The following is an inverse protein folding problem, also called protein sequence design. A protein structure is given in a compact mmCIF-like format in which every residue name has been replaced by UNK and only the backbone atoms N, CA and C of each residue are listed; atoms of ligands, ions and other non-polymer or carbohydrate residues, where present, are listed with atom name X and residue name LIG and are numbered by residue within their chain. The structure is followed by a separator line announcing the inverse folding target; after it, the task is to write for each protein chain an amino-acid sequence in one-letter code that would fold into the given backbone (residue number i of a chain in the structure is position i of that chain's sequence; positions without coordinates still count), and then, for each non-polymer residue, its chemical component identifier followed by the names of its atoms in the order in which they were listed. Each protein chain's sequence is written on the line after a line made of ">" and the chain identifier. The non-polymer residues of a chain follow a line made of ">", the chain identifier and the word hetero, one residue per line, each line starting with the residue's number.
data_IF_090615418599
#
_entry.id   IF_090615418599
#
_cell.length_a   1.000
_cell.length_b   1.000
_cell.length_c   1.000
_cell.angle_alpha   90.00
_cell.angle_beta   90.00
_cell.angle_gamma   90.00
#
_symmetry.space_group_name_H-M   'P 1'
#
loop_
_entity.id
_entity.type
_entity.pdbx_description
1 polymer ?
#
# COMPACT_ATOMS: atom_id res chain seq x y z
N UNK A 1 -1.54 27.52 76.81
CA UNK A 1 -2.78 26.27 77.22
C UNK A 1 -2.97 25.97 75.61
N UNK A 2 -2.16 24.09 76.34
CA UNK A 2 -2.37 23.33 74.92
C UNK A 2 -3.64 22.41 75.80
N UNK A 3 -3.94 21.36 74.97
CA UNK A 3 -4.18 20.80 73.91
C UNK A 3 -5.31 20.19 73.25
N UNK A 4 -5.79 19.43 71.88
CA UNK A 4 -6.04 18.17 72.07
C UNK A 4 -5.61 17.54 70.61
N UNK A 5 -5.18 16.38 70.72
CA UNK A 5 -5.26 15.70 69.72
C UNK A 5 -6.00 14.81 69.14
N UNK A 6 -6.72 14.31 67.93
CA UNK A 6 -7.21 13.31 67.23
C UNK A 6 -5.87 12.18 66.30
N UNK A 7 -5.91 10.84 66.69
CA UNK A 7 -4.49 10.40 65.97
C UNK A 7 -5.50 9.16 64.42
N UNK A 8 -4.58 9.62 63.55
CA UNK A 8 -4.40 8.03 62.89
C UNK A 8 -5.71 7.24 62.01
N UNK A 9 -5.64 7.25 60.60
CA UNK A 9 -5.28 5.80 59.72
C UNK A 9 -4.64 6.10 58.77
N UNK A 10 -4.04 5.61 58.09
CA UNK A 10 -3.52 5.39 57.03
C UNK A 10 -3.76 4.13 56.38
N UNK A 11 -3.58 4.67 55.07
CA UNK A 11 -3.73 3.38 53.29
C UNK A 11 -4.13 4.27 52.20
N UNK A 12 -3.46 3.77 51.15
CA UNK A 12 -2.27 2.99 50.42
C UNK A 12 -1.97 3.61 49.64
N UNK A 13 -0.63 3.52 48.98
CA UNK A 13 0.14 3.84 47.50
C UNK A 13 -0.77 2.89 46.69
N UNK A 14 -0.83 4.03 45.56
CA UNK A 14 -0.78 3.59 44.52
C UNK A 14 -0.28 4.26 43.58
N UNK A 15 1.13 3.58 43.64
CA UNK A 15 1.97 4.09 41.98
C UNK A 15 1.67 4.24 40.74
N UNK A 16 1.32 5.67 40.20
CA UNK A 16 1.23 5.85 38.55
C UNK A 16 2.30 5.97 38.14
N UNK A 17 2.78 4.13 37.81
CA UNK A 17 3.73 4.88 36.69
C UNK A 17 3.50 4.89 35.19
N UNK A 18 3.18 5.76 34.89
CA UNK A 18 2.57 6.12 33.15
C UNK A 18 3.58 7.35 33.19
N UNK A 19 4.77 7.43 32.99
CA UNK A 19 5.09 8.90 32.54
C UNK A 19 6.54 8.34 31.62
N UNK A 20 6.88 8.04 30.40
CA UNK A 20 7.74 8.09 29.41
C UNK A 20 7.59 7.04 28.12
N UNK A 21 6.24 7.18 27.71
CA UNK A 21 6.19 6.57 25.91
C UNK A 21 5.95 8.19 25.58
N UNK A 22 6.93 9.17 24.84
CA UNK A 22 7.06 9.00 23.40
C UNK A 22 8.25 9.25 22.86
N UNK A 23 8.85 8.22 22.67
CA UNK A 23 10.58 8.80 22.00
C UNK A 23 10.90 7.90 21.26
N UNK A 24 10.46 6.26 21.23
CA UNK A 24 10.90 4.83 20.25
C UNK A 24 9.94 4.85 19.20
N UNK A 25 9.78 5.99 18.12
CA UNK A 25 9.58 5.18 17.06
C UNK A 25 10.69 5.75 15.95
N UNK A 26 11.55 6.16 16.43
CA UNK A 26 12.76 6.75 15.50
C UNK A 26 14.30 6.03 15.18
N UNK A 27 13.98 4.22 15.39
CA UNK A 27 15.13 3.95 15.88
C UNK A 27 15.13 2.19 15.05
N UNK A 28 14.10 2.33 14.30
CA UNK A 28 14.35 0.76 13.55
C UNK A 28 15.17 1.33 12.00
N UNK A 29 15.69 1.60 11.81
CA UNK A 29 16.91 1.87 10.93
C UNK A 29 18.06 1.41 11.58
N UNK A 30 19.08 0.40 10.69
CA UNK A 30 20.24 -0.23 11.11
C UNK A 30 20.22 -1.51 12.23
N UNK A 31 19.89 -2.45 11.13
CA UNK A 31 20.57 -3.95 11.68
C UNK A 31 20.73 -4.49 10.20
N UNK A 32 21.52 -4.58 9.49
CA UNK A 32 22.48 -5.34 8.66
C UNK A 32 22.70 -6.76 8.75
N UNK A 33 22.57 -7.69 8.53
CA UNK A 33 23.56 -8.68 8.72
C UNK A 33 24.49 -9.32 7.44
N UNK A 34 25.19 -8.82 7.81
CA UNK A 34 26.59 -9.33 7.04
C UNK A 34 27.47 -10.18 8.51
N UNK A 35 26.88 -11.24 8.06
CA UNK A 35 27.66 -12.73 8.60
C UNK A 35 27.15 -14.11 8.61
N UNK A 36 27.28 -14.54 7.54
CA UNK A 36 27.04 -16.25 7.95
C UNK A 36 27.68 -16.74 6.41
N UNK A 37 28.34 -16.73 5.88
CA UNK A 37 28.98 -18.01 4.60
C UNK A 37 30.15 -18.37 4.22
N UNK A 38 31.06 -18.42 5.46
CA UNK A 38 32.23 -19.40 5.43
C UNK A 38 31.97 -20.81 5.51
N UNK A 39 31.89 -21.28 4.38
CA UNK A 39 32.02 -22.54 4.01
C UNK A 39 33.22 -23.33 2.67
N UNK A 40 34.64 -24.01 2.24
CA UNK A 40 35.23 -24.23 1.06
C UNK A 40 34.11 -25.29 0.35
N UNK A 41 34.25 -25.53 -0.84
CA UNK A 41 34.74 -26.33 -2.07
C UNK A 41 34.38 -27.69 -1.59
N UNK A 42 33.48 -28.07 -2.59
CA UNK A 42 34.70 -29.15 -3.62
C UNK A 42 34.49 -29.66 -4.44
N UNK A 43 35.07 -29.48 -5.90
CA UNK A 43 35.06 -30.17 -7.32
C UNK A 43 34.43 -31.40 -7.82
N UNK A 44 33.78 -31.87 -8.84
CA UNK A 44 33.77 -32.82 -9.18
C UNK A 44 33.73 -32.57 -10.48
N UNK A 45 34.40 -33.20 -11.21
CA UNK A 45 34.14 -33.35 -12.92
C UNK A 45 33.99 -34.95 -13.17
N UNK A 46 33.20 -34.88 -14.57
CA UNK A 46 33.01 -36.17 -14.95
C UNK A 46 32.85 -35.96 -16.50
N UNK A 47 33.63 -36.36 -17.34
CA UNK A 47 33.34 -36.13 -18.95
C UNK A 47 32.66 -37.35 -19.22
N UNK A 48 31.78 -37.59 -20.33
CA UNK A 48 31.81 -38.48 -21.63
C UNK A 48 30.29 -38.11 -22.13
N UNK A 49 30.56 -37.41 -23.65
CA UNK A 49 31.10 -38.51 -24.76
C UNK A 49 29.61 -38.59 -25.72
N UNK A 50 29.63 -38.55 -26.81
CA UNK A 50 28.54 -38.72 -27.61
C UNK A 50 28.48 -40.12 -28.35
N UNK A 51 27.26 -40.60 -28.76
CA UNK A 51 27.00 -41.08 -30.35
C UNK A 51 25.89 -41.06 -30.83
N UNK A 52 26.28 -40.86 -32.17
CA UNK A 52 24.89 -40.67 -32.62
C UNK A 52 24.62 -41.84 -33.44
N UNK A 53 22.78 -42.97 -33.79
CA UNK A 53 22.79 -43.15 -34.99
C UNK A 53 21.12 -42.41 -35.12
N UNK A 54 21.23 -42.29 -36.64
CA UNK A 54 20.39 -42.12 -37.84
C UNK A 54 19.81 -43.15 -38.33
N UNK A 55 18.71 -43.83 -38.35
CA UNK A 55 18.09 -44.78 -39.45
C UNK A 55 16.85 -44.07 -39.57
N UNK A 56 16.69 -43.44 -41.05
CA UNK A 56 15.37 -43.57 -41.96
C UNK A 56 14.88 -44.80 -42.43
N UNK A 57 13.66 -45.24 -42.92
CA UNK A 57 12.71 -44.96 -43.52
C UNK A 57 11.13 -45.69 -43.70
N UNK A 58 10.74 -44.99 -44.22
CA UNK A 58 9.42 -45.99 -45.24
C UNK A 58 7.88 -45.71 -43.80
N UNK A 59 7.00 -45.05 -44.58
CA UNK A 59 5.49 -44.84 -44.04
C UNK A 59 4.52 -45.14 -44.86
N UNK A 60 3.17 -44.65 -44.36
CA UNK A 60 1.97 -45.03 -45.30
C UNK A 60 1.12 -44.29 -44.36
N UNK A 61 -0.20 -43.51 -45.34
CA UNK A 61 -0.51 -42.19 -45.27
C UNK A 61 -1.85 -41.98 -44.24
N UNK A 62 -2.36 -40.83 -44.43
CA UNK A 62 -3.58 -40.35 -44.08
C UNK A 62 -4.48 -40.73 -42.97
N UNK A 63 -3.95 -39.85 -41.71
CA UNK A 63 -5.05 -39.54 -40.76
C UNK A 63 -4.87 -37.93 -40.83
N UNK A 64 -5.80 -37.43 -41.67
CA UNK A 64 -5.80 -35.65 -41.71
C UNK A 64 -6.27 -35.53 -39.91
N UNK A 65 -4.98 -35.28 -38.97
CA UNK A 65 -5.72 -34.37 -38.18
C UNK A 65 -6.16 -32.81 -38.94
N UNK A 66 -6.85 -32.32 -38.17
CA UNK A 66 -7.43 -30.89 -38.35
C UNK A 66 -6.33 -30.21 -38.07
N UNK A 67 -5.56 -29.03 -38.73
CA UNK A 67 -4.90 -28.11 -37.72
C UNK A 67 -5.68 -27.19 -37.26
N UNK A 68 -5.95 -27.60 -35.75
CA UNK A 68 -6.30 -26.54 -34.40
C UNK A 68 -6.17 -24.96 -35.07
N UNK A 69 -6.94 -24.33 -35.08
CA UNK A 69 -6.63 -22.88 -35.75
C UNK A 69 -5.37 -22.02 -34.64
N UNK A 70 -4.66 -21.83 -35.20
CA UNK A 70 -3.50 -21.66 -33.90
C UNK A 70 -4.04 -20.17 -33.83
N UNK A 71 -4.34 -19.77 -32.54
CA UNK A 71 -4.49 -19.24 -31.27
C UNK A 71 -5.56 -19.13 -30.00
N UNK A 72 -5.88 -20.40 -30.24
CA UNK A 72 -6.82 -20.51 -28.74
C UNK A 72 -5.70 -21.38 -27.81
N UNK A 73 -5.19 -22.03 -28.27
CA UNK A 73 -4.44 -23.18 -27.02
C UNK A 73 -2.68 -22.05 -26.47
N UNK A 74 -2.78 -20.98 -27.55
CA UNK A 74 -1.51 -19.68 -26.98
C UNK A 74 -1.83 -19.08 -25.81
N UNK A 75 -3.09 -18.14 -26.17
CA UNK A 75 -3.49 -17.43 -24.96
C UNK A 75 -3.93 -17.84 -23.81
N UNK A 76 -4.60 -18.89 -23.64
CA UNK A 76 -4.87 -19.70 -22.66
C UNK A 76 -3.61 -20.06 -21.65
N UNK A 77 -2.56 -20.40 -22.29
CA UNK A 77 -1.04 -20.96 -21.69
C UNK A 77 -0.46 -19.43 -21.09
N UNK A 78 -0.70 -18.75 -22.12
CA UNK A 78 -0.03 -17.32 -21.17
C UNK A 78 -1.07 -16.57 -20.43
N UNK A 79 -1.83 -16.40 -20.30
CA UNK A 79 -3.09 -15.88 -18.94
C UNK A 79 -2.38 -16.81 -17.89
N UNK A 80 -2.88 -18.25 -18.37
CA UNK A 80 -2.76 -18.95 -16.81
C UNK A 80 -0.93 -18.97 -16.52
N UNK A 81 -0.17 -18.77 -17.04
CA UNK A 81 1.40 -18.55 -16.81
C UNK A 81 1.54 -17.12 -15.67
N UNK A 82 1.08 -16.48 -16.88
CA UNK A 82 0.97 -15.05 -15.66
C UNK A 82 0.28 -15.05 -14.68
N UNK A 83 -0.95 -15.39 -14.39
CA UNK A 83 -2.03 -15.86 -13.02
C UNK A 83 -1.23 -16.71 -12.38
N UNK A 84 -0.42 -17.85 -12.90
CA UNK A 84 0.31 -18.53 -11.92
C UNK A 84 1.62 -17.76 -11.15
N UNK A 85 2.17 -16.90 -12.26
CA UNK A 85 3.42 -15.72 -11.70
C UNK A 85 2.88 -14.80 -10.77
N UNK A 86 1.35 -14.45 -10.89
CA UNK A 86 0.83 -13.53 -9.93
C UNK A 86 0.59 -14.20 -8.86
N UNK A 87 -0.02 -15.60 -8.62
CA UNK A 87 0.03 -16.12 -7.45
C UNK A 87 1.14 -16.23 -6.56
N UNK A 88 2.29 -16.78 -7.13
CA UNK A 88 3.45 -16.81 -6.74
C UNK A 88 3.93 -15.88 -6.38
N UNK A 89 4.19 -14.44 -6.80
CA UNK A 89 4.88 -13.57 -6.65
C UNK A 89 3.96 -12.88 -5.23
N UNK A 90 2.47 -13.04 -4.93
CA UNK A 90 2.02 -12.84 -4.02
C UNK A 90 2.30 -13.68 -2.72
N UNK A 91 2.29 -15.41 -2.52
CA UNK A 91 2.55 -16.07 -1.86
C UNK A 91 4.15 -16.04 -1.27
N UNK A 92 5.02 -15.37 -1.60
CA UNK A 92 6.28 -14.75 -1.00
C UNK A 92 6.37 -13.56 -0.54
N UNK A 93 5.29 -12.81 -0.51
CA UNK A 93 4.78 -11.49 0.71
C UNK A 93 4.83 -11.88 1.92
N UNK A 94 4.47 -10.68 2.81
CA UNK A 94 3.52 -11.20 3.81
C UNK A 94 2.01 -11.03 3.42
N UNK A 95 0.94 -11.85 4.40
CA UNK A 95 -0.24 -12.14 4.19
C UNK A 95 -1.42 -10.99 4.74
N UNK A 96 -0.71 -10.21 5.21
CA UNK A 96 -1.27 -8.56 5.57
C UNK A 96 -2.50 -8.15 4.83
N UNK A 97 -3.54 -7.19 5.15
CA UNK A 97 -4.29 -6.66 4.28
C UNK A 97 -3.69 -5.18 4.31
N UNK A 98 -4.55 -4.56 2.86
CA UNK A 98 -4.23 -3.44 2.41
C UNK A 98 -4.90 -2.87 3.04
N UNK A 99 -4.05 -1.57 3.94
CA UNK A 99 -4.62 -0.32 4.84
C UNK A 99 -5.58 0.16 3.89
N UNK A 100 -6.20 0.74 4.75
CA UNK A 100 -7.46 1.70 4.28
C UNK A 100 -7.11 3.00 3.19
N UNK A 101 -5.87 3.53 3.71
CA UNK A 101 -5.21 4.72 3.38
C UNK A 101 -4.16 4.85 2.98
N UNK A 102 -3.20 4.59 3.72
CA UNK A 102 -1.85 4.14 3.44
C UNK A 102 -1.57 3.24 2.51
N UNK A 103 -0.94 3.09 0.96
CA UNK A 103 0.00 2.30 0.37
C UNK A 103 0.19 1.69 0.64
N UNK A 104 0.01 -0.03 0.44
CA UNK A 104 0.86 -1.51 1.02
C UNK A 104 1.91 -1.32 0.32
N UNK A 105 3.28 -1.72 1.06
CA UNK A 105 4.43 -2.12 0.31
C UNK A 105 4.29 -3.18 -0.57
N UNK A 106 3.14 -4.34 -0.36
CA UNK A 106 2.66 -5.40 -1.21
C UNK A 106 2.67 -5.06 -2.85
N UNK A 107 2.75 -6.04 -3.19
CA UNK A 107 2.13 -6.61 -4.89
C UNK A 107 0.66 -6.93 -4.79
N UNK A 108 0.28 -5.94 -5.07
CA UNK A 108 -1.87 -6.45 -5.43
C UNK A 108 -1.79 -6.74 -6.47
N UNK A 109 -3.14 -7.46 -7.17
CA UNK A 109 -3.72 -7.87 -8.12
C UNK A 109 -5.18 -7.69 -7.90
N UNK A 110 -5.47 -6.17 -7.75
CA UNK A 110 -7.17 -5.83 -7.35
C UNK A 110 -7.72 -4.52 -8.01
N UNK A 111 -9.09 -4.06 -7.93
CA UNK A 111 -9.56 -3.22 -8.58
C UNK A 111 -9.94 -2.26 -7.01
N UNK A 112 -9.67 -1.13 -6.67
CA UNK A 112 -9.81 -0.53 -5.57
C UNK A 112 -10.74 0.66 -5.99
N UNK A 113 -11.97 0.81 -5.63
CA UNK A 113 -12.82 1.78 -5.69
C UNK A 113 -12.72 2.74 -3.87
N UNK A 114 -12.30 3.99 -4.01
CA UNK A 114 -12.48 4.75 -2.76
C UNK A 114 -13.41 5.66 -2.38
N UNK A 115 -14.12 5.72 -1.89
CA UNK A 115 -15.03 7.70 -1.61
C UNK A 115 -15.05 7.77 -0.17
N UNK A 116 -14.72 9.22 0.47
CA UNK A 116 -14.48 9.98 1.01
C UNK A 116 -15.43 11.34 1.05
N UNK A 117 -15.62 11.71 2.51
CA UNK A 117 -16.24 13.00 2.64
C UNK A 117 -15.38 13.84 3.75
N UNK A 118 -15.00 14.91 3.53
CA UNK A 118 -13.88 15.43 3.85
C UNK A 118 -14.39 17.07 4.20
N UNK A 119 -14.46 17.63 5.39
CA UNK A 119 -14.98 19.06 6.05
C UNK A 119 -13.55 19.89 5.84
N UNK A 120 -13.96 20.62 4.87
CA UNK A 120 -13.15 22.47 4.75
C UNK A 120 -14.10 23.61 5.33
N UNK A 121 -14.21 23.87 6.59
CA UNK A 121 -14.73 25.51 6.89
C UNK A 121 -15.46 25.76 6.46
N UNK A 122 -16.53 24.44 7.04
CA UNK A 122 -18.02 24.29 6.74
C UNK A 122 -18.40 23.94 5.72
N UNK A 123 -17.58 23.54 4.67
CA UNK A 123 -17.84 22.35 3.61
C UNK A 123 -17.84 21.29 2.97
N UNK A 124 -18.41 20.64 3.27
CA UNK A 124 -17.99 19.28 2.66
C UNK A 124 -17.82 19.09 1.26
N UNK A 125 -16.66 18.60 1.00
CA UNK A 125 -16.34 17.81 -0.29
C UNK A 125 -16.67 16.38 -0.19
N UNK A 126 -17.05 15.50 -1.36
CA UNK A 126 -16.94 14.25 -1.90
C UNK A 126 -15.90 13.95 -2.91
N UNK A 127 -15.41 12.86 -2.54
CA UNK A 127 -14.17 12.17 -3.33
C UNK A 127 -14.55 10.87 -3.63
N UNK A 128 -15.06 10.66 -5.13
CA UNK A 128 -15.25 9.38 -5.52
C UNK A 128 -14.55 8.43 -6.54
N UNK A 129 -13.76 7.97 -5.97
CA UNK A 129 -13.06 6.95 -6.91
C UNK A 129 -11.42 6.86 -6.45
N UNK A 130 -10.46 7.78 -5.58
CA UNK A 130 -9.99 7.90 -4.48
C UNK A 130 -8.36 7.69 -5.13
N UNK A 131 -8.04 7.58 -6.11
CA UNK A 131 -7.50 7.93 -7.25
C UNK A 131 -6.38 6.00 -7.24
N UNK A 132 -7.12 4.85 -6.90
CA UNK A 132 -6.70 3.67 -6.61
C UNK A 132 -6.82 3.31 -7.89
N UNK A 133 -8.21 2.47 -8.29
CA UNK A 133 -8.28 2.03 -9.43
C UNK A 133 -8.33 0.67 -9.67
N UNK A 134 -6.96 0.48 -11.29
CA UNK A 134 -6.72 -0.99 -10.65
C UNK A 134 -5.58 -1.66 -11.27
N UNK A 135 -5.18 -2.18 -10.33
CA UNK A 135 -3.92 -2.36 -9.55
C UNK A 135 -3.27 -3.69 -10.30
N UNK A 136 -2.00 -4.40 -11.10
CA UNK A 136 -1.87 -4.99 -12.00
C UNK A 136 -0.17 -5.77 -11.93
N UNK A 137 -0.17 -6.85 -11.41
CA UNK A 137 1.20 -7.22 -11.67
C UNK A 137 1.66 -7.81 -12.61
N UNK A 138 2.37 -7.08 -13.97
CA UNK A 138 2.71 -7.98 -14.96
C UNK A 138 4.29 -8.23 -14.66
N UNK A 139 5.07 -8.50 -13.16
CA UNK A 139 6.25 -9.11 -13.85
C UNK A 139 6.72 -9.47 -12.25
N UNK A 140 7.28 -10.66 -11.67
CA UNK A 140 7.42 -10.98 -10.29
C UNK A 140 8.01 -9.98 -9.28
N UNK A 141 8.34 -9.15 -9.54
CA UNK A 141 8.69 -7.31 -9.02
C UNK A 141 7.78 -6.17 -9.09
N UNK A 142 6.89 -6.31 -10.34
CA UNK A 142 6.47 -4.59 -10.73
C UNK A 142 5.10 -4.83 -10.58
N UNK A 143 4.14 -3.96 -10.06
CA UNK A 143 3.32 -3.56 -10.12
C UNK A 143 3.07 -2.41 -10.56
N UNK A 144 1.76 -2.38 -11.81
CA UNK A 144 1.54 -0.81 -12.33
C UNK A 144 -0.06 -0.66 -11.83
N UNK A 145 -0.56 0.33 -10.94
CA UNK A 145 -1.71 1.04 -10.76
C UNK A 145 -2.21 1.77 -11.45
N UNK A 146 -3.26 2.06 -12.53
CA UNK A 146 -3.78 3.03 -12.85
C UNK A 146 -5.24 3.39 -12.38
N UNK A 147 -4.93 4.35 -11.47
CA UNK A 147 -5.87 5.28 -10.34
C UNK A 147 -6.76 5.79 -11.23
N UNK A 148 -7.68 5.29 -10.84
CA UNK A 148 -9.17 6.30 -11.41
C UNK A 148 -9.58 7.54 -10.65
N UNK A 149 -9.04 8.99 -11.68
CA UNK A 149 -9.45 10.24 -11.34
C UNK A 149 -10.67 10.79 -10.61
N UNK A 150 -10.20 10.92 -8.94
CA UNK A 150 -11.25 11.32 -8.17
C UNK A 150 -12.07 12.34 -8.50
N UNK A 151 -13.42 11.84 -8.77
CA UNK A 151 -14.65 12.63 -8.99
C UNK A 151 -14.99 13.63 -7.75
N UNK A 152 -14.88 15.08 -7.62
CA UNK A 152 -14.69 15.54 -6.43
C UNK A 152 -16.40 16.59 -6.43
N UNK A 153 -16.85 16.47 -5.37
CA UNK A 153 -18.55 17.09 -5.55
C UNK A 153 -18.10 18.36 -4.45
N UNK A 154 -18.35 19.87 -4.25
CA UNK A 154 -18.14 20.30 -3.01
C UNK A 154 -19.79 20.58 -2.73
N UNK A 155 -20.19 20.30 -1.67
CA UNK A 155 -21.52 20.44 -1.07
C UNK A 155 -22.06 21.73 -0.62
N UNK A 156 -21.82 22.72 -1.36
CA UNK A 156 -22.67 24.01 -0.83
C UNK A 156 -23.02 24.81 -2.15
N UNK A 157 -23.67 26.24 -2.26
CA UNK A 157 -24.47 26.48 -3.32
C UNK A 157 -23.88 26.99 -4.61
N UNK A 158 -22.39 27.50 -3.90
CA UNK A 158 -21.79 27.66 -5.17
C UNK A 158 -20.99 26.37 -5.85
N UNK A 159 -20.86 25.52 -4.90
CA UNK A 159 -19.79 24.55 -5.26
C UNK A 159 -19.22 23.93 -6.41
N UNK A 160 -17.96 23.41 -6.35
CA UNK A 160 -17.54 22.84 -8.14
C UNK A 160 -17.86 21.01 -8.15
N UNK A 161 -17.98 20.78 -8.87
CA UNK A 161 -17.52 19.69 -9.52
C UNK A 161 -17.03 19.26 -10.68
N UNK A 162 -16.20 17.86 -10.28
CA UNK A 162 -15.41 17.66 -11.52
C UNK A 162 -14.35 16.77 -11.30
N UNK A 163 -13.81 16.44 -12.39
CA UNK A 163 -12.74 15.21 -11.75
C UNK A 163 -11.51 15.70 -11.63
N UNK A 164 -10.60 15.19 -11.00
CA UNK A 164 -9.48 15.52 -10.39
C UNK A 164 -8.21 15.28 -11.24
N UNK A 165 -6.69 15.02 -11.02
CA UNK A 165 -5.67 15.09 -11.94
C UNK A 165 -5.81 13.22 -11.78
N UNK A 166 -5.59 12.29 -12.65
CA UNK A 166 -5.22 11.10 -13.06
C UNK A 166 -3.72 10.86 -12.27
N UNK A 167 -3.97 9.49 -11.63
CA UNK A 167 -3.15 8.57 -10.95
C UNK A 167 -2.29 7.55 -11.65
N UNK A 168 -0.80 7.21 -11.69
CA UNK A 168 -0.12 6.30 -12.36
C UNK A 168 0.79 5.72 -10.99
N UNK A 169 0.62 4.94 -10.53
CA UNK A 169 1.47 4.02 -9.58
C UNK A 169 2.17 3.42 -10.14
N UNK A 170 3.53 2.83 -10.41
CA UNK A 170 4.72 2.14 -10.34
C UNK A 170 5.02 1.40 -9.02
N UNK A 171 5.19 0.45 -8.73
CA UNK A 171 5.56 -0.39 -7.24
C UNK A 171 7.14 -1.49 -7.65
N UNK A 172 8.25 -1.39 -7.41
CA UNK A 172 9.08 -2.10 -7.43
C UNK A 172 9.64 -2.73 -6.26
N UNK A 173 9.50 -3.91 -6.04
CA UNK A 173 9.20 -4.86 -5.10
C UNK A 173 10.92 -5.28 -4.69
N UNK A 174 12.21 -4.62 -4.01
CA UNK A 174 12.88 -5.00 -3.68
C UNK A 174 13.39 -6.58 -3.29
N UNK A 175 12.81 -6.80 -1.91
CA UNK A 175 12.58 -7.78 -1.42
C UNK A 175 11.39 -8.14 -0.51
N UNK A 176 11.08 -9.07 -0.32
CA UNK A 176 9.82 -9.80 0.39
C UNK A 176 10.18 -11.21 0.88
N UNK A 177 9.67 -11.06 2.27
CA UNK A 177 9.47 -12.76 2.97
C UNK A 177 8.20 -12.49 3.26
N UNK A 178 7.81 -13.93 2.92
CA UNK A 178 6.28 -13.86 4.11
C UNK A 178 6.20 -14.47 5.54
N UNK A 179 5.54 -15.01 6.29
CA UNK A 179 5.29 -15.15 7.89
C UNK A 179 6.39 -16.58 7.74
N UNK A 180 6.88 -16.92 6.96
CA UNK A 180 7.96 -18.45 7.43
C UNK A 180 9.54 -17.42 7.33
N UNK A 181 9.43 -16.22 6.37
CA UNK A 181 10.91 -15.92 5.55
C UNK A 181 11.31 -15.07 6.61
N UNK A 182 10.30 -14.30 7.49
CA UNK A 182 10.57 -12.69 8.52
C UNK A 182 9.44 -11.72 8.53
N UNK A 183 8.68 -11.88 7.42
CA UNK A 183 7.27 -11.03 7.53
C UNK A 183 7.44 -9.82 7.04
N UNK A 184 8.38 -9.48 5.94
CA UNK A 184 9.00 -8.35 6.06
C UNK A 184 9.23 -7.91 4.25
N UNK A 185 8.77 -6.35 3.99
CA UNK A 185 8.91 -6.52 2.51
C UNK A 185 9.59 -4.87 2.76
N UNK A 186 10.13 -4.60 1.01
CA UNK A 186 10.61 -3.41 1.17
C UNK A 186 10.56 -3.21 -0.36
N UNK A 187 9.72 -2.17 -0.83
CA UNK A 187 9.13 -1.81 -2.12
C UNK A 187 9.65 -0.31 -2.25
N UNK A 188 10.01 0.35 -3.79
CA UNK A 188 10.27 1.43 -4.32
C UNK A 188 8.84 1.84 -5.02
N UNK A 189 8.37 3.08 -4.92
CA UNK A 189 6.89 3.66 -5.59
C UNK A 189 7.53 4.69 -6.42
N UNK A 190 6.88 4.82 -7.65
CA UNK A 190 7.12 5.95 -8.59
C UNK A 190 5.68 6.25 -8.83
N UNK A 191 5.26 7.73 -8.33
CA UNK A 191 3.59 8.22 -8.57
C UNK A 191 3.97 8.89 -9.37
N UNK A 192 3.01 8.93 -10.51
CA UNK A 192 2.82 10.65 -11.21
C UNK A 192 1.13 10.68 -10.95
N UNK A 193 1.27 11.70 -10.84
CA UNK A 193 -0.24 12.64 -11.03
C UNK A 193 -0.23 13.65 -12.64
N UNK A 194 -1.31 13.06 -13.12
CA UNK A 194 -0.95 13.76 -14.43
C UNK A 194 -2.03 14.89 -14.74
N UNK A 195 -1.81 16.06 -15.35
CA UNK A 195 -2.87 17.44 -14.97
C UNK A 195 -4.04 17.36 -16.22
N UNK A 196 -5.09 16.42 -15.57
CA UNK A 196 -5.95 15.59 -16.83
C UNK A 196 -7.30 16.19 -15.93
N UNK A 197 -7.06 16.63 -15.00
CA UNK A 197 -8.41 16.89 -13.99
C UNK A 197 -9.14 18.57 -14.64
N UNK A 198 -10.27 18.69 -13.98
CA UNK A 198 -10.93 19.90 -14.35
C UNK A 198 -10.45 21.40 -13.56
N UNK A 199 -10.46 22.13 -14.64
CA UNK A 199 -9.89 23.72 -13.95
C UNK A 199 -9.91 23.58 -12.10
N UNK A 200 -10.86 23.40 -11.66
CA UNK A 200 -10.95 23.46 -10.01
C UNK A 200 -10.22 22.40 -9.05
N UNK A 201 -9.91 21.36 -9.77
CA UNK A 201 -9.28 20.02 -9.17
C UNK A 201 -8.17 19.84 -9.78
N UNK A 202 -7.52 20.42 -10.63
CA UNK A 202 -6.33 20.01 -11.23
C UNK A 202 -5.09 21.31 -10.62
N UNK A 203 -4.02 20.19 -10.59
CA UNK A 203 -2.77 20.71 -10.16
C UNK A 203 -1.81 21.95 -11.45
N UNK A 204 -2.76 21.70 -12.55
CA UNK A 204 -2.32 21.78 -13.77
C UNK A 204 -0.85 21.65 -14.52
N UNK A 205 -0.27 20.57 -13.80
CA UNK A 205 1.62 20.76 -13.26
C UNK A 205 1.47 18.94 -12.90
N UNK A 206 2.43 18.24 -13.68
CA UNK A 206 2.49 16.92 -13.50
C UNK A 206 3.29 16.95 -11.77
N UNK A 207 3.02 16.20 -11.78
CA UNK A 207 3.43 15.40 -10.22
C UNK A 207 4.08 14.52 -9.95
N UNK A 208 5.65 14.10 -9.77
CA UNK A 208 6.35 13.29 -9.50
C UNK A 208 6.35 12.62 -8.30
N UNK A 209 6.51 11.41 -7.27
CA UNK A 209 6.49 11.32 -6.56
C UNK A 209 7.51 9.88 -6.21
N UNK A 210 8.62 9.95 -5.88
CA UNK A 210 9.32 8.99 -5.22
C UNK A 210 9.20 8.53 -4.32
N UNK A 211 9.08 7.26 -3.70
CA UNK A 211 8.70 6.65 -2.25
C UNK A 211 9.24 5.56 -2.23
N UNK A 212 9.43 5.71 -0.72
CA UNK A 212 10.44 4.05 -0.47
C UNK A 212 9.17 3.87 0.64
N UNK A 213 8.84 2.11 0.94
CA UNK A 213 7.57 1.57 1.27
C UNK A 213 8.62 0.50 2.24
N UNK A 214 8.17 0.05 3.45
CA UNK A 214 8.42 -0.74 4.14
C UNK A 214 7.66 -1.25 4.98
N UNK A 215 7.85 -2.81 5.12
CA UNK A 215 6.36 -3.11 5.96
C UNK A 215 7.25 -4.44 7.05
N UNK A 216 6.48 -4.68 7.79
CA UNK A 216 7.17 -5.61 9.22
C UNK A 216 6.14 -6.56 9.77
N UNK A 217 5.56 -7.81 10.03
CA UNK A 217 4.90 -8.06 11.10
C UNK A 217 5.43 -8.64 11.98
N UNK A 218 4.46 -9.12 12.66
CA UNK A 218 4.74 -9.90 14.08
C UNK A 218 3.62 -10.56 14.61
N UNK A 219 3.43 -12.08 14.75
CA UNK A 219 2.27 -12.95 15.86
C UNK A 219 1.05 -12.19 14.96
N UNK A 220 0.71 -11.38 13.77
CA UNK A 220 -0.51 -11.05 14.00
C UNK A 220 -0.91 -9.69 13.58
N UNK A 221 0.24 -8.88 14.13
CA UNK A 221 0.38 -7.55 14.18
C UNK A 221 1.32 -6.95 12.67
N UNK A 222 1.09 -6.01 12.33
CA UNK A 222 1.67 -5.38 10.95
C UNK A 222 2.25 -4.19 11.21
N UNK A 223 3.02 -3.66 10.89
CA UNK A 223 3.32 -1.89 10.48
C UNK A 223 3.77 -2.02 8.93
N UNK A 224 3.12 -0.97 7.93
CA UNK A 224 2.96 -0.94 6.84
C UNK A 224 2.90 0.87 6.97
N UNK A 225 4.61 0.82 6.14
CA UNK A 225 4.99 2.31 6.13
C UNK A 225 5.60 3.06 4.97
N UNK A 226 5.14 4.15 4.55
CA UNK A 226 5.74 4.62 3.01
C UNK A 226 6.36 6.63 3.36
N UNK A 227 7.33 7.01 2.60
CA UNK A 227 7.79 7.91 2.78
C UNK A 227 8.05 8.81 1.33
N UNK A 228 7.81 9.50 1.18
CA UNK A 228 7.96 9.74 -0.55
C UNK A 228 7.91 11.70 -0.59
N UNK A 229 8.15 12.35 -1.34
CA UNK A 229 8.20 13.43 -1.53
C UNK A 229 7.13 14.21 -3.13
N UNK A 230 6.47 14.79 -3.37
CA UNK A 230 5.97 15.30 -4.34
C UNK A 230 6.56 16.51 -4.82
N UNK A 231 7.36 16.22 -6.12
CA UNK A 231 8.15 17.06 -7.06
C UNK A 231 7.16 17.67 -8.22
N UNK A 232 6.74 18.74 -8.15
CA UNK A 232 5.65 19.34 -9.41
C UNK A 232 6.78 19.67 -10.67
N UNK A 233 6.46 19.43 -11.73
CA UNK A 233 7.51 19.69 -12.95
C UNK A 233 7.51 21.23 -12.94
N UNK A 234 6.33 21.82 -12.60
CA UNK A 234 6.30 23.32 -12.66
C UNK A 234 5.54 24.35 -11.36
N UNK A 235 5.45 25.39 -11.68
CA UNK A 235 4.27 25.82 -10.18
C UNK A 235 4.63 25.77 -8.91
N UNK A 236 6.20 25.63 -8.59
CA UNK A 236 6.69 25.10 -7.40
C UNK A 236 6.38 26.14 -6.04
N UNK A 237 6.41 27.43 -6.80
CA UNK A 237 5.87 28.40 -5.99
C UNK A 237 4.33 28.58 -5.16
N UNK A 238 3.21 28.11 -5.63
CA UNK A 238 2.21 27.81 -5.53
C UNK A 238 2.23 26.34 -5.13
N UNK A 239 2.36 25.39 -5.39
CA UNK A 239 2.00 23.74 -5.16
C UNK A 239 3.02 23.26 -4.39
N UNK A 240 4.56 23.88 -3.89
CA UNK A 240 5.22 23.67 -3.46
C UNK A 240 5.79 22.48 -3.03
N UNK A 241 6.55 21.71 -2.66
CA UNK A 241 6.98 20.18 -2.29
C UNK A 241 6.42 19.51 -0.98
N UNK A 242 5.32 18.28 -1.21
CA UNK A 242 4.88 17.88 0.14
C UNK A 242 5.70 16.81 0.28
N UNK A 243 6.03 16.76 1.25
CA UNK A 243 7.22 15.60 2.34
C UNK A 243 6.01 14.81 2.99
N UNK A 244 5.23 13.16 2.12
CA UNK A 244 4.66 12.60 3.04
C UNK A 244 5.22 11.31 3.61
N UNK A 245 4.66 11.48 5.27
CA UNK A 245 4.68 10.17 5.85
C UNK A 245 3.88 9.62 6.13
N UNK A 246 3.61 8.16 5.86
CA UNK A 246 2.57 6.83 6.21
C UNK A 246 2.65 6.21 6.82
N UNK A 247 2.12 5.93 8.19
CA UNK A 247 2.03 4.56 8.69
C UNK A 247 0.94 3.76 9.47
N UNK A 248 0.38 2.66 8.40
CA UNK A 248 -0.67 1.93 9.02
C UNK A 248 0.17 0.79 9.94
N UNK A 249 -0.71 1.08 11.33
CA UNK A 249 -0.83 -0.59 12.29
C UNK A 249 -1.61 -1.06 12.35
N UNK A 250 -1.95 -2.35 12.08
CA UNK A 250 -2.74 -3.33 11.75
C UNK A 250 -2.90 -4.90 13.06
N UNK A 251 -3.86 -4.85 13.07
CA UNK A 251 -3.84 -6.30 13.47
C UNK A 251 -5.18 -7.41 13.33
N UNK A 252 -4.49 -8.60 13.09
CA UNK A 252 -5.29 -9.58 12.70
C UNK A 252 -6.27 -10.34 13.67
N UNK A 253 -7.17 -9.88 14.21
CA UNK A 253 -7.91 -9.90 15.28
C UNK A 253 -8.98 -11.01 15.21
N UNK A 254 -8.95 -11.35 13.51
CA UNK A 254 -10.29 -12.48 13.52
C UNK A 254 -9.55 -12.67 12.11
N UNK A 255 -10.32 -13.91 11.16
CA UNK A 255 -9.91 -14.60 10.38
C UNK A 255 -10.15 -13.29 9.19
N UNK A 256 -11.07 -12.31 9.43
CA UNK A 256 -11.39 -11.29 8.12
C UNK A 256 -11.12 -10.14 8.39
N UNK A 257 -11.24 -9.28 10.14
CA UNK A 257 -11.27 -8.36 10.40
C UNK A 257 -10.01 -7.95 10.80
N UNK A 258 -9.93 -6.60 10.38
CA UNK A 258 -8.29 -6.06 10.92
C UNK A 258 -8.54 -5.01 11.69
N UNK A 259 -8.80 -4.40 12.54
CA UNK A 259 -8.51 -3.32 13.13
C UNK A 259 -7.40 -2.43 12.42
N UNK A 260 -7.67 -1.52 12.67
CA UNK A 260 -6.11 -0.02 12.16
C UNK A 260 -6.20 1.12 12.72
N UNK A 261 -5.05 1.34 13.01
CA UNK A 261 -4.81 2.50 12.81
C UNK A 261 -3.87 3.44 12.46
N UNK A 262 -3.98 4.39 11.63
CA UNK A 262 -3.14 4.75 10.53
C UNK A 262 -2.67 6.46 10.88
N UNK A 263 -1.52 6.70 10.81
CA UNK A 263 -0.87 8.04 10.60
C UNK A 263 -0.85 8.68 9.10
N UNK A 264 -0.78 9.78 8.95
CA UNK A 264 -0.87 9.97 7.80
C UNK A 264 -0.24 11.71 8.12
N UNK A 265 1.44 11.71 8.01
CA UNK A 265 2.08 13.30 8.13
C UNK A 265 2.43 13.81 6.60
N UNK A 266 2.43 14.76 6.84
CA UNK A 266 2.56 15.75 5.87
C UNK A 266 3.33 16.85 6.14
N UNK A 267 4.61 17.27 5.77
CA UNK A 267 5.07 18.65 5.75
C UNK A 267 5.51 19.76 4.28
N UNK A 268 5.18 20.31 4.09
CA UNK A 268 5.50 21.42 2.67
C UNK A 268 6.74 22.02 3.13
N UNK A 269 7.27 22.04 1.98
CA UNK A 269 8.53 23.02 1.48
C UNK A 269 8.00 23.48 0.58
N UNK A 270 7.71 25.25 0.99
CA UNK A 270 7.42 26.28 -0.34
C UNK A 270 6.19 26.05 -0.58
N UNK A 271 5.94 26.89 -1.29
CA UNK A 271 3.94 26.29 -1.97
C UNK A 271 2.85 27.64 -0.93
N UNK A 272 1.92 27.37 -1.29
CA UNK A 272 0.87 27.87 -0.46
C UNK A 272 1.00 27.75 1.07
N UNK A 273 1.56 26.51 1.48
CA UNK A 273 1.89 25.79 2.90
C UNK A 273 3.00 25.69 2.88
N UNK A 274 3.43 26.23 2.79
CA UNK A 274 5.25 26.54 3.00
C UNK A 274 5.47 26.73 4.71
N UNK A 275 6.00 25.46 5.07
CA UNK A 275 6.55 25.55 6.65
C UNK A 275 5.64 25.14 7.46
N UNK A 276 4.65 24.93 7.22
CA UNK A 276 3.23 23.88 7.54
C UNK A 276 3.35 22.63 7.16
N UNK A 277 2.50 21.57 8.57
CA UNK A 277 2.58 20.49 8.99
C UNK A 277 1.33 19.97 9.60
N UNK A 278 0.94 18.84 8.98
CA UNK A 278 -0.13 18.71 8.58
C UNK A 278 0.40 16.65 9.84
N UNK A 279 -0.53 16.46 10.57
CA UNK A 279 -0.74 15.14 10.88
C UNK A 279 -2.46 14.70 11.00
N UNK A 280 -3.00 13.73 10.43
CA UNK A 280 -4.27 12.73 10.70
C UNK A 280 -3.94 11.73 11.26
N UNK A 281 -4.63 11.09 11.60
CA UNK A 281 -4.93 10.17 12.68
C UNK A 281 -6.58 9.36 12.32
N UNK A 282 -6.21 8.51 11.59
CA UNK A 282 -7.40 7.34 11.04
C UNK A 282 -7.56 5.94 11.99
N UNK A 283 -8.22 5.75 12.77
CA UNK A 283 -9.06 4.44 13.20
C UNK A 283 -9.93 3.94 11.98
N UNK A 284 -9.53 2.76 11.81
CA UNK A 284 -10.54 1.94 10.67
C UNK A 284 -10.46 0.38 10.96
N UNK A 285 -11.14 0.04 10.14
CA UNK A 285 -11.93 -1.34 9.92
C UNK A 285 -11.71 -1.81 8.47
N UNK A 286 -10.73 -3.08 8.35
CA UNK A 286 -10.72 -3.75 7.32
C UNK A 286 -11.20 -4.89 7.78
N UNK A 287 -12.28 -5.79 6.63
CA UNK A 287 -13.25 -6.49 6.38
C UNK A 287 -12.30 -7.42 5.06
N UNK A 288 -12.07 -8.52 5.22
CA UNK A 288 -11.26 -9.32 4.14
C UNK A 288 -10.22 -10.03 4.10
N UNK A 289 -9.59 -10.71 3.50
CA UNK A 289 -10.27 -11.04 2.21
C UNK A 289 -11.23 -12.09 1.75
N UNK A 290 -12.15 -11.49 1.28
CA UNK A 290 -13.55 -13.03 1.72
C UNK A 290 -13.23 -13.49 0.04
N UNK A 291 -12.84 -14.54 0.46
CA UNK A 291 -13.12 -15.52 -1.16
C UNK A 291 -14.64 -15.68 -1.83
N UNK A 292 -14.67 -14.88 -3.00
CA UNK A 292 -16.15 -14.99 -3.41
C UNK A 292 -15.79 -15.98 -4.58
N UNK A 293 -14.88 -16.09 -5.37
CA UNK A 293 -15.27 -17.69 -6.63
C UNK A 293 -13.53 -17.25 -7.21
N UNK A 294 -13.39 -18.86 -6.68
CA UNK A 294 -11.95 -19.04 -7.91
C UNK A 294 -11.03 -17.78 -7.12
N UNK A 295 -9.80 -16.71 -7.62
CA UNK A 295 -9.17 -15.61 -7.07
C UNK A 295 -9.76 -14.83 -6.93
N UNK A 296 -10.88 -14.74 -7.31
CA UNK A 296 -11.85 -13.08 -6.96
C UNK A 296 -12.42 -12.99 -5.36
N UNK A 297 -11.66 -12.41 -5.00
CA UNK A 297 -12.30 -11.86 -3.51
C UNK A 297 -12.84 -10.44 -2.75
N UNK A 298 -12.86 -10.29 -2.01
CA UNK A 298 -14.24 -9.05 -1.49
C UNK A 298 -13.00 -8.66 -0.45
N UNK A 299 -12.76 -7.62 -0.29
CA UNK A 299 -12.43 -6.64 1.25
C UNK A 299 -13.18 -5.17 1.29
N UNK A 300 -13.50 -5.46 2.17
CA UNK A 300 -14.37 -3.39 2.62
C UNK A 300 -13.50 -3.03 3.69
N UNK A 301 -13.51 -1.41 3.41
CA UNK A 301 -13.07 -0.95 4.79
C UNK A 301 -14.00 0.24 5.05
N UNK A 302 -13.79 0.93 6.22
CA UNK A 302 -14.12 1.81 6.57
C UNK A 302 -13.66 2.51 7.39
N UNK A 303 -13.21 3.99 7.90
CA UNK A 303 -12.34 4.83 8.69
C UNK A 303 -12.31 5.93 8.45
N UNK A 304 -12.13 6.96 10.26
CA UNK A 304 -12.63 8.52 9.81
C UNK A 304 -11.12 8.83 10.03
N UNK A 305 -10.57 9.64 9.79
CA UNK A 305 -9.47 10.45 9.10
C UNK A 305 -9.84 11.63 10.10
N UNK A 306 -9.05 11.97 11.19
CA UNK A 306 -9.01 13.06 12.10
C UNK A 306 -7.50 14.01 12.23
N UNK A 307 -7.73 15.46 11.97
CA UNK A 307 -6.64 16.37 12.11
C UNK A 307 -5.98 16.19 13.71
N UNK A 308 -5.00 15.70 13.57
CA UNK A 308 -4.45 15.92 15.24
C UNK A 308 -3.41 17.20 14.98
N UNK A 309 -3.37 17.73 14.33
CA UNK A 309 -2.50 19.19 14.21
C UNK A 309 -3.40 20.30 14.07
N UNK A 310 -2.98 21.71 14.54
CA UNK A 310 -3.52 23.05 14.18
C UNK A 310 -4.17 23.31 12.83
N UNK A 311 -2.40 23.08 12.36
CA UNK A 311 -2.77 23.03 10.62
C UNK A 311 -3.73 21.84 9.79
N UNK A 312 -4.86 22.30 8.87
CA UNK A 312 -5.09 21.16 8.19
C UNK A 312 -5.69 21.61 6.94
N UNK A 313 -5.35 20.56 5.88
CA UNK A 313 -6.05 21.16 4.80
C UNK A 313 -7.98 21.01 4.91
N UNK A 314 -8.01 19.71 5.70
CA UNK A 314 -9.71 19.37 5.95
C UNK A 314 -9.33 18.71 7.17
N UNK A 315 -10.71 18.49 7.80
CA UNK A 315 -10.64 17.47 8.96
C UNK A 315 -11.80 16.73 8.89
N UNK A 316 -12.03 15.22 9.58
CA UNK A 316 -12.80 14.74 9.73
C UNK A 316 -13.10 14.00 8.31
N UNK A 317 -12.17 12.97 8.13
CA UNK A 317 -12.89 12.87 6.37
C UNK A 317 -13.61 10.96 6.94
N UNK A 318 -14.58 11.13 6.70
CA UNK A 318 -14.73 9.25 6.23
C UNK A 318 -14.84 9.13 5.09
N UNK A 319 -14.09 8.04 5.38
CA UNK A 319 -13.47 7.16 4.09
C UNK A 319 -13.80 5.67 4.11
N UNK A 320 -14.48 5.19 3.19
CA UNK A 320 -14.87 4.09 2.39
C UNK A 320 -13.99 2.92 1.22
N UNK A 321 -13.76 2.24 1.68
CA UNK A 321 -13.10 1.31 0.19
C UNK A 321 -13.82 0.31 -0.19
N UNK A 322 -13.62 0.03 -1.10
CA UNK A 322 -13.88 -1.75 -1.80
C UNK A 322 -13.24 -1.89 -2.40
N UNK A 323 -13.14 -2.90 -2.29
CA UNK A 323 -11.49 -3.90 -3.34
C UNK A 323 -12.23 -5.58 -3.78
N UNK A 324 -11.90 -5.58 -5.10
CA UNK A 324 -11.46 -7.13 -5.56
C UNK A 324 -10.89 -7.20 -5.68
N UNK A 325 -9.43 -8.30 -5.32
CA UNK A 325 -8.72 -9.11 -5.48
C UNK A 325 -9.22 -10.08 -6.73
N UNK A 326 -7.95 -10.19 -7.70
CA UNK A 326 -8.63 -11.46 -8.56
C UNK A 326 -7.24 -11.94 -9.37
#
# INVERSE_FOLDING_TARGET
>A
MAPSWINRQSVPKHSSRFRGLPVALLALSVASPAAAAGRKKRSHSSKASATSTVREVQGDPAARGNPGIPGQGSEASLSSAWLSMVSHTQAEQPHWITPLVTVTPRLEQELRYDFSWQEKFGVTTGLYGGGKGVEVIPAEKLEVIFGIPPYNVQYSPSGKSGFADELLLVKYRIFASNERGGDQILTFFLGASLPTGSAPFTSNQAIITPTIAYGKGYRGFDVQSTLGIGLPTGGTSKLGRPLAWNSALQERAARFLWPELEFNFTSWDGGANGGKKQLFVTPGLVVGRVPLHNRLGLTLGAGIQVAATKFHTYNHAVVFSFRLPF
#
